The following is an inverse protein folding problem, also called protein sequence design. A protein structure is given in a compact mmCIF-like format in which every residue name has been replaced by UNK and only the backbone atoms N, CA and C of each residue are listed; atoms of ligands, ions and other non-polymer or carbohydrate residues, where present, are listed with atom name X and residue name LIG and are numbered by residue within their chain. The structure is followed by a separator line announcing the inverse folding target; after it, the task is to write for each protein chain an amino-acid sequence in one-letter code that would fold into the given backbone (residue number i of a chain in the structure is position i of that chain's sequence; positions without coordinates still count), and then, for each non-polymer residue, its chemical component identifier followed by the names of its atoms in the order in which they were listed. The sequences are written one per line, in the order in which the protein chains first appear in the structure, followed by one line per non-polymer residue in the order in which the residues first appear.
data_IF_720791216395
#
_entry.id   IF_720791216395
#
_cell.length_a   1.000
_cell.length_b   1.000
_cell.length_c   1.000
_cell.angle_alpha   90.00
_cell.angle_beta   90.00
_cell.angle_gamma   90.00
#
_symmetry.space_group_name_H-M   'P 1'
#
loop_
_entity.id
_entity.type
_entity.pdbx_description
1 polymer ?
#
# COMPACT_ATOMS: atom_id res chain seq x y z
N UNK A 1 -22.06 -23.88 -20.25
CA UNK A 1 -22.89 -24.06 -18.99
C UNK A 1 -22.60 -22.15 -17.91
N UNK A 2 -23.46 -21.43 -18.16
CA UNK A 2 -23.13 -20.85 -16.66
C UNK A 2 -23.50 -21.65 -15.41
N UNK A 3 -22.79 -21.02 -14.84
CA UNK A 3 -23.22 -21.30 -13.00
C UNK A 3 -22.74 -19.54 -12.54
N UNK A 4 -23.54 -19.51 -12.07
CA UNK A 4 -24.19 -18.39 -11.27
C UNK A 4 -23.59 -18.94 -10.07
N UNK A 5 -22.49 -17.99 -9.33
CA UNK A 5 -22.17 -18.30 -7.93
C UNK A 5 -22.48 -17.09 -7.04
N UNK A 6 -23.23 -17.24 -6.52
CA UNK A 6 -23.64 -16.88 -5.01
C UNK A 6 -23.53 -17.06 -4.30
N UNK A 7 -22.96 -16.20 -3.30
CA UNK A 7 -22.10 -15.46 -1.85
C UNK A 7 -20.97 -16.73 -1.56
N UNK A 8 -20.20 -15.90 -0.55
CA UNK A 8 -19.56 -15.76 0.25
C UNK A 8 -18.12 -17.16 -0.36
N UNK A 9 -17.13 -16.60 -1.18
CA UNK A 9 -15.78 -17.73 -1.65
C UNK A 9 -14.81 -17.03 -0.91
N UNK A 10 -13.92 -17.87 -0.30
CA UNK A 10 -13.15 -17.88 0.44
C UNK A 10 -12.70 -19.06 -1.05
N UNK A 11 -11.55 -18.55 -2.04
CA UNK A 11 -10.98 -18.87 -3.28
C UNK A 11 -10.01 -19.56 -2.87
N UNK A 12 -9.78 -20.52 -2.47
CA UNK A 12 -8.49 -21.11 -2.48
C UNK A 12 -7.78 -21.84 -3.95
N UNK A 13 -7.65 -20.85 -4.61
CA UNK A 13 -7.08 -20.95 -5.46
C UNK A 13 -5.40 -21.53 -5.61
N UNK A 14 -5.48 -22.80 -6.26
CA UNK A 14 -3.95 -23.37 -6.77
C UNK A 14 -2.59 -22.62 -7.32
N UNK A 15 -1.56 -23.10 -6.53
CA UNK A 15 -0.46 -22.50 -6.56
C UNK A 15 0.38 -21.95 -8.08
N UNK A 16 -0.50 -22.17 -8.89
CA UNK A 16 -0.32 -21.73 -10.32
C UNK A 16 -0.86 -19.70 -10.59
N UNK A 17 -2.15 -19.48 -9.53
CA UNK A 17 -2.37 -18.55 -9.65
C UNK A 17 -2.52 -17.37 -8.86
N UNK A 18 -1.00 -17.27 -8.47
CA UNK A 18 -0.83 -16.04 -7.30
C UNK A 18 -0.79 -14.77 -8.27
N UNK A 19 -0.54 -14.65 -9.48
CA UNK A 19 -0.59 -13.65 -10.28
C UNK A 19 -1.86 -13.08 -10.50
N UNK A 20 -3.11 -13.75 -10.31
CA UNK A 20 -4.50 -13.69 -10.25
C UNK A 20 -5.11 -13.60 -8.54
N UNK A 21 -4.12 -13.29 -7.94
CA UNK A 21 -4.36 -13.36 -6.11
C UNK A 21 -4.14 -12.05 -6.40
N UNK A 22 -2.82 -11.51 -6.44
CA UNK A 22 -2.12 -10.43 -6.13
C UNK A 22 -3.03 -9.29 -7.13
N UNK A 23 -3.77 -9.64 -8.44
CA UNK A 23 -4.68 -8.59 -9.12
C UNK A 23 -5.71 -8.52 -8.42
N UNK A 24 -6.60 -9.73 -8.13
CA UNK A 24 -7.96 -9.05 -7.36
C UNK A 24 -7.52 -8.28 -5.98
N UNK A 25 -6.68 -8.52 -5.38
CA UNK A 25 -6.60 -7.80 -4.19
C UNK A 25 -6.14 -6.05 -4.30
N UNK A 26 -5.51 -5.93 -5.22
CA UNK A 26 -5.53 -4.58 -5.87
C UNK A 26 -6.17 -3.87 -6.36
N UNK A 27 -6.67 -5.11 -7.03
CA UNK A 27 -8.25 -4.15 -7.67
C UNK A 27 -9.19 -3.78 -6.47
N UNK A 28 -9.21 -4.58 -5.20
CA UNK A 28 -10.41 -3.98 -4.25
C UNK A 28 -9.97 -3.02 -3.28
N UNK A 29 -8.54 -3.02 -3.49
CA UNK A 29 -7.58 -1.72 -2.78
C UNK A 29 -7.73 -0.48 -3.62
N UNK A 30 -7.88 -0.73 -4.92
CA UNK A 30 -8.63 0.12 -5.79
C UNK A 30 -9.55 1.06 -5.64
N UNK A 31 -10.76 -0.17 -5.57
CA UNK A 31 -12.53 -0.04 -5.55
C UNK A 31 -12.28 0.52 -3.91
N UNK A 32 -11.33 0.17 -2.75
CA UNK A 32 -11.59 1.05 -1.57
C UNK A 32 -10.67 2.66 -1.62
N UNK A 33 -10.36 3.30 -2.68
CA UNK A 33 -9.44 3.95 -2.47
C UNK A 33 -8.04 4.35 -1.64
N UNK A 34 -7.68 2.57 -1.19
CA UNK A 34 -6.60 2.88 -0.27
C UNK A 34 -5.17 3.44 -1.47
N UNK A 35 -4.98 2.60 -2.65
CA UNK A 35 -4.70 2.69 -3.85
C UNK A 35 -5.02 3.68 -5.32
N UNK A 36 -3.93 4.61 -5.77
CA UNK A 36 -4.82 4.99 -7.16
C UNK A 36 -4.17 4.66 -8.16
N UNK A 37 -4.43 5.38 -9.27
CA UNK A 37 -3.84 4.75 -10.48
C UNK A 37 -1.84 5.00 -10.47
N UNK A 38 -1.82 5.46 -9.67
CA UNK A 38 -0.32 5.78 -10.03
C UNK A 38 0.38 4.05 -9.36
N UNK A 39 -0.51 3.18 -8.34
CA UNK A 39 0.01 2.02 -7.82
C UNK A 39 0.41 0.91 -9.20
N UNK A 40 -0.53 1.74 -10.20
CA UNK A 40 -0.16 0.68 -11.50
C UNK A 40 1.24 0.21 -12.02
N UNK A 41 1.94 1.40 -11.39
CA UNK A 41 3.28 1.54 -12.14
C UNK A 41 4.02 0.30 -11.15
N UNK A 42 3.52 0.20 -10.25
CA UNK A 42 3.98 -1.16 -9.78
C UNK A 42 3.66 -2.83 -9.65
N UNK A 43 2.39 -1.96 -10.95
CA UNK A 43 2.42 -3.93 -10.71
C UNK A 43 2.48 -4.42 -12.17
N UNK A 44 2.78 -3.75 -13.14
CA UNK A 44 3.57 -4.05 -14.52
C UNK A 44 5.05 -4.60 -15.11
N UNK A 45 4.70 -5.86 -13.96
CA UNK A 45 5.63 -6.46 -13.50
C UNK A 45 5.57 -8.05 -13.74
N UNK A 46 6.01 -8.37 -15.13
CA UNK A 46 5.96 -9.94 -15.50
C UNK A 46 6.93 -10.76 -15.53
N UNK A 47 7.96 -10.46 -14.46
CA UNK A 47 9.05 -10.83 -14.06
C UNK A 47 9.07 -11.15 -12.44
N UNK A 48 9.71 -11.97 -11.93
CA UNK A 48 10.35 -12.52 -11.12
C UNK A 48 11.28 -11.42 -9.77
N UNK A 49 11.80 -10.92 -10.68
CA UNK A 49 12.91 -9.82 -10.17
C UNK A 49 12.09 -8.18 -10.05
N UNK A 50 11.12 -7.93 -11.26
CA UNK A 50 10.19 -6.83 -10.54
C UNK A 50 9.48 -6.78 -9.70
N UNK A 51 9.00 -7.89 -9.31
CA UNK A 51 7.70 -8.46 -8.20
C UNK A 51 8.66 -8.17 -6.95
N UNK A 52 9.89 -8.26 -6.82
CA UNK A 52 11.05 -8.50 -5.66
C UNK A 52 10.99 -6.79 -5.88
N UNK A 53 10.95 -5.97 -6.54
CA UNK A 53 11.11 -4.92 -6.48
C UNK A 53 10.31 -4.10 -5.99
N UNK A 54 8.76 -4.21 -6.51
CA UNK A 54 7.91 -3.72 -6.35
C UNK A 54 7.49 -3.85 -4.74
N UNK A 55 7.99 -4.65 -4.15
CA UNK A 55 7.94 -5.23 -2.58
C UNK A 55 9.02 -4.91 -1.60
N UNK A 56 10.36 -4.85 -2.62
CA UNK A 56 11.06 -3.67 -2.06
C UNK A 56 10.33 -2.46 -1.93
N UNK A 57 9.97 -1.59 -2.53
CA UNK A 57 9.74 -0.23 -2.46
C UNK A 57 8.43 -0.29 -1.69
N UNK A 58 7.32 -0.96 -2.08
CA UNK A 58 6.62 -1.23 -0.99
C UNK A 58 6.75 -1.34 0.69
N UNK A 59 8.16 -1.78 0.85
CA UNK A 59 9.07 -2.13 1.98
C UNK A 59 9.45 -0.52 2.78
N UNK A 60 9.87 -0.19 1.78
CA UNK A 60 10.75 0.79 1.77
C UNK A 60 9.83 2.15 2.80
N UNK A 61 8.52 2.33 1.51
CA UNK A 61 7.61 3.24 1.85
C UNK A 61 7.20 3.33 3.13
N UNK A 62 6.72 1.53 3.96
CA UNK A 62 6.75 1.48 5.03
C UNK A 62 6.84 1.76 6.20
N UNK A 63 8.50 1.25 5.99
CA UNK A 63 9.37 1.71 6.99
C UNK A 63 9.93 3.02 6.98
N UNK A 64 9.63 4.03 6.02
CA UNK A 64 10.02 5.45 6.16
C UNK A 64 8.29 6.24 6.77
N UNK A 65 7.50 5.63 6.50
CA UNK A 65 6.23 6.22 6.57
C UNK A 65 6.20 5.89 8.40
N UNK A 66 6.46 4.56 9.22
CA UNK A 66 6.55 4.54 10.10
C UNK A 66 7.41 4.88 11.26
N UNK A 67 8.64 5.14 10.53
CA UNK A 67 9.75 6.20 11.20
C UNK A 67 8.91 7.46 11.21
N UNK A 68 8.32 8.50 10.15
CA UNK A 68 8.05 9.55 10.26
C UNK A 68 6.69 9.87 11.29
N UNK A 69 5.76 8.61 11.07
CA UNK A 69 4.71 8.61 12.48
C UNK A 69 5.29 8.25 13.91
N UNK A 70 6.21 7.42 13.99
CA UNK A 70 6.94 7.33 15.10
C UNK A 70 7.45 9.02 15.99
N UNK A 71 8.37 9.85 14.84
CA UNK A 71 8.64 10.97 15.10
C UNK A 71 7.57 12.09 15.79
N UNK A 72 6.15 12.02 14.93
CA UNK A 72 4.73 12.83 14.73
C UNK A 72 4.27 12.45 16.16
N UNK A 73 4.73 11.29 16.88
CA UNK A 73 3.76 10.85 17.93
C UNK A 73 5.02 11.44 18.74
N UNK A 74 6.18 11.50 18.54
CA UNK A 74 6.74 12.00 19.92
C UNK A 74 6.55 13.35 20.30
N UNK A 75 6.01 13.97 19.26
CA UNK A 75 5.71 15.80 19.01
C UNK A 75 4.44 15.93 19.75
N UNK A 76 3.43 15.05 19.60
CA UNK A 76 2.21 15.16 20.55
C UNK A 76 2.01 14.90 21.86
N UNK A 77 2.62 14.34 22.26
CA UNK A 77 3.05 14.10 23.84
C UNK A 77 3.58 15.35 24.37
N UNK A 78 4.53 16.27 23.71
CA UNK A 78 4.98 16.93 24.37
C UNK A 78 3.80 18.44 24.98
N UNK A 79 4.20 19.19 25.92
CA UNK A 79 3.21 20.15 26.89
C UNK A 79 3.30 21.17 25.93
N UNK A 80 4.51 21.15 25.14
CA UNK A 80 4.58 22.42 24.23
C UNK A 80 4.99 21.90 22.71
N UNK A 81 3.76 21.87 21.92
CA UNK A 81 3.34 21.00 20.67
C UNK A 81 4.13 21.95 19.79
N UNK A 82 4.63 21.97 18.79
CA UNK A 82 5.50 22.54 17.63
C UNK A 82 4.83 22.29 16.51
N UNK A 83 3.58 22.78 16.18
CA UNK A 83 2.96 22.22 15.03
C UNK A 83 3.85 22.99 13.95
N UNK A 84 4.65 23.46 13.62
CA UNK A 84 5.42 23.55 12.18
C UNK A 84 6.14 22.78 12.00
N UNK A 85 6.49 21.80 12.98
CA UNK A 85 7.50 20.51 12.82
C UNK A 85 6.41 19.10 12.74
N UNK A 86 5.26 19.26 13.51
CA UNK A 86 3.90 18.16 12.65
C UNK A 86 3.39 18.35 11.20
N UNK A 87 3.24 20.05 11.05
CA UNK A 87 3.17 19.98 9.55
C UNK A 87 4.34 20.14 8.36
N UNK A 88 5.37 20.11 8.81
CA UNK A 88 6.26 19.12 7.90
C UNK A 88 6.23 17.90 7.52
N UNK A 89 6.30 16.72 8.66
CA UNK A 89 6.28 15.33 8.99
C UNK A 89 4.68 14.97 8.39
N UNK A 90 3.69 15.84 8.46
CA UNK A 90 2.07 15.28 7.78
C UNK A 90 2.66 15.67 6.18
N UNK A 91 3.18 16.82 5.57
CA UNK A 91 3.84 17.06 4.28
C UNK A 91 4.86 16.15 4.02
N UNK A 92 5.79 15.30 4.34
CA UNK A 92 6.60 14.41 3.52
C UNK A 92 5.62 13.71 3.93
N UNK A 93 4.84 12.69 4.54
CA UNK A 93 4.21 11.81 4.60
C UNK A 93 3.48 11.86 2.85
N UNK A 94 2.68 13.00 2.66
CA UNK A 94 1.85 13.32 1.77
C UNK A 94 2.83 13.20 0.40
N UNK A 95 3.78 13.84 0.35
CA UNK A 95 5.04 13.69 -0.58
C UNK A 95 5.16 12.16 -0.93
N UNK A 96 6.06 11.57 0.19
CA UNK A 96 5.95 10.02 -0.02
C UNK A 96 4.98 8.94 -0.48
N UNK A 97 3.85 9.29 -0.23
CA UNK A 97 2.14 8.85 -1.05
C UNK A 97 2.39 8.79 -2.69
N UNK A 98 2.33 9.89 -2.53
CA UNK A 98 2.49 10.65 -4.34
C UNK A 98 3.08 10.12 -4.90
N UNK A 99 4.57 9.70 -4.31
CA UNK A 99 5.78 8.78 -5.42
C UNK A 99 4.95 7.32 -6.06
#
# INVERSE_FOLDING_TARGET
MLNLWHSGAYCFFPAENFAFSISWEVLTSHEKGIVNNQFSHYQDVKTTEGAESAVQLISEYCTDVETILSEFTSYIDLPDIDFSKLAELAGEIERKSSR
#
